data_IF_098800589699
#
_entry.id   IF_098800589699
#
_cell.length_a   1.000
_cell.length_b   1.000
_cell.length_c   1.000
_cell.angle_alpha   90.00
_cell.angle_beta   90.00
_cell.angle_gamma   90.00
#
_symmetry.space_group_name_H-M   'P 1'
#
loop_
_entity.id
_entity.type
_entity.pdbx_description
1 polymer ?
#
# COMPACT_ATOMS: atom_id res chain seq x y z
N UNK A 1 10.69 -23.70 -0.46
CA UNK A 1 10.19 -22.50 -0.62
C UNK A 1 10.75 -21.67 -0.07
N UNK A 2 10.57 -20.11 -0.54
CA UNK A 2 11.25 -19.32 -0.50
C UNK A 2 10.83 -17.77 0.20
N UNK A 3 10.61 -17.27 1.43
CA UNK A 3 9.50 -16.52 1.68
C UNK A 3 9.97 -14.84 1.68
N UNK A 4 8.92 -14.42 1.26
CA UNK A 4 9.15 -12.85 0.79
C UNK A 4 8.34 -11.58 1.58
N UNK A 5 8.36 -10.68 2.62
CA UNK A 5 8.14 -9.68 3.05
C UNK A 5 7.90 -8.72 2.25
N UNK A 6 6.28 -7.62 2.11
CA UNK A 6 6.22 -6.80 2.05
C UNK A 6 6.06 -5.35 2.58
N UNK A 7 5.60 -4.81 3.19
CA UNK A 7 5.27 -3.61 3.95
C UNK A 7 4.23 -2.30 3.33
N UNK A 8 3.67 -1.93 3.72
CA UNK A 8 2.83 -0.57 2.71
C UNK A 8 2.01 0.15 3.70
N UNK A 9 1.31 0.99 3.07
CA UNK A 9 0.25 1.68 3.83
C UNK A 9 -1.14 2.00 3.13
N UNK A 10 -2.12 2.04 3.90
CA UNK A 10 -3.59 2.30 3.21
C UNK A 10 -3.51 3.70 3.40
N UNK A 11 -3.22 4.90 2.87
CA UNK A 11 -3.96 5.82 3.14
C UNK A 11 -4.50 7.20 2.86
N UNK A 12 -5.38 7.05 3.55
CA UNK A 12 -6.74 7.95 3.83
C UNK A 12 -6.64 9.16 4.28
N UNK A 13 -7.35 9.91 3.14
CA UNK A 13 -7.28 11.52 3.59
C UNK A 13 -8.96 12.06 2.62
N UNK A 14 -9.33 13.16 4.06
CA UNK A 14 -10.56 13.75 3.01
C UNK A 14 -11.58 12.46 1.71
N UNK A 15 -11.60 11.35 2.33
CA UNK A 15 -12.20 10.31 1.53
C UNK A 15 -11.60 10.18 0.74
N UNK A 16 -10.49 9.58 -0.13
CA UNK A 16 -9.35 9.13 -0.78
C UNK A 16 -9.14 8.71 -0.11
N UNK A 17 -7.96 7.49 -0.79
CA UNK A 17 -6.96 6.28 -1.06
C UNK A 17 -6.13 6.94 -1.71
N UNK A 18 -4.73 6.32 -1.13
CA UNK A 18 -3.45 7.01 -2.44
C UNK A 18 -3.30 5.60 -2.65
N UNK A 19 -3.68 5.67 -4.25
CA UNK A 19 -3.33 4.23 -5.11
C UNK A 19 -1.71 4.79 -6.01
N UNK A 20 -0.96 3.65 -6.20
CA UNK A 20 -0.14 3.83 -7.60
C UNK A 20 -0.29 2.77 -8.47
N UNK A 21 0.11 2.92 -9.45
CA UNK A 21 0.21 2.52 -11.07
C UNK A 21 1.40 1.83 -11.09
N UNK A 22 1.76 0.85 -10.84
CA UNK A 22 2.75 -0.06 -11.39
C UNK A 22 3.41 0.13 -13.07
N UNK A 23 4.50 -0.07 -13.65
CA UNK A 23 4.36 0.00 -15.04
C UNK A 23 3.89 -0.99 -16.17
N UNK A 24 3.98 -2.25 -15.34
CA UNK A 24 3.31 -3.36 -15.73
C UNK A 24 1.49 -3.00 -16.10
N UNK A 25 0.85 -2.60 -14.98
CA UNK A 25 -0.18 -1.45 -15.52
C UNK A 25 -1.13 -2.06 -14.21
N UNK A 26 -0.85 -2.37 -13.24
CA UNK A 26 -1.73 -2.82 -12.01
C UNK A 26 -1.29 -1.67 -11.11
N UNK A 27 -2.60 -1.30 -10.63
CA UNK A 27 -2.90 -0.63 -9.44
C UNK A 27 -3.05 -0.89 -7.90
N UNK A 28 -2.27 -0.89 -7.13
CA UNK A 28 -2.55 -0.91 -5.63
C UNK A 28 -1.96 0.40 -4.63
N UNK A 29 -1.84 -0.03 -3.32
CA UNK A 29 -1.69 0.54 -2.36
C UNK A 29 0.21 0.35 -2.12
N UNK A 30 0.59 1.84 -2.06
CA UNK A 30 2.12 1.78 -2.28
C UNK A 30 2.86 0.51 -1.59
N UNK A 31 3.91 -0.13 -1.22
CA UNK A 31 4.21 -0.86 -0.84
C UNK A 31 5.75 -1.64 -1.23
N UNK A 32 6.55 -2.20 -0.48
CA UNK A 32 8.03 -2.67 -1.10
C UNK A 32 8.58 -3.81 0.04
N UNK A 33 9.86 -4.05 -0.25
CA UNK A 33 10.31 -5.41 0.55
C UNK A 33 10.75 -4.24 2.08
N UNK A 34 10.84 -5.40 2.87
CA UNK A 34 11.28 -4.89 4.32
C UNK A 34 12.90 -4.48 4.35
N UNK A 35 13.68 -3.72 4.70
CA UNK A 35 15.50 -4.03 4.40
C UNK A 35 15.51 -4.48 5.94
N UNK A 36 16.97 -4.76 5.85
CA UNK A 36 17.99 -5.74 7.17
C UNK A 36 17.69 -4.15 7.89
N UNK A 37 17.13 -4.27 9.46
CA UNK A 37 17.29 -3.36 10.20
C UNK A 37 15.76 -2.65 10.45
N UNK A 38 15.20 -2.83 9.77
CA UNK A 38 13.61 -1.93 9.59
C UNK A 38 12.32 -2.75 10.12
N UNK A 39 12.10 -2.03 11.19
CA UNK A 39 10.58 -2.75 11.38
C UNK A 39 9.62 -2.96 10.02
N UNK A 40 8.54 -3.42 10.34
CA UNK A 40 7.48 -3.33 9.31
C UNK A 40 6.91 -2.01 9.41
N UNK A 41 6.58 -1.16 10.36
CA UNK A 41 5.92 0.63 10.27
C UNK A 41 6.93 1.26 9.52
N UNK A 42 8.23 1.07 9.70
CA UNK A 42 9.26 1.84 9.27
C UNK A 42 9.44 1.50 7.55
N UNK A 43 9.26 0.67 6.67
CA UNK A 43 9.28 -0.30 5.86
C UNK A 43 8.13 0.81 4.87
N UNK A 44 7.12 0.83 6.04
CA UNK A 44 6.05 1.28 5.58
C UNK A 44 5.62 2.48 4.93
N UNK A 45 6.25 3.31 6.53
CA UNK A 45 6.54 5.05 5.81
C UNK A 45 7.55 5.07 4.75
N UNK A 46 8.66 4.71 4.44
CA UNK A 46 9.89 4.71 3.66
C UNK A 46 9.40 4.33 2.25
N UNK A 47 8.18 3.36 2.12
CA UNK A 47 8.26 2.95 0.74
C UNK A 47 6.63 3.69 0.31
N UNK A 48 6.17 3.93 0.97
CA UNK A 48 4.75 5.56 0.66
C UNK A 48 5.66 6.33 0.32
N UNK A 49 6.95 6.64 0.61
CA UNK A 49 7.75 8.03 0.30
C UNK A 49 8.60 8.18 -0.74
N UNK A 50 8.89 6.78 -1.01
CA UNK A 50 9.94 6.31 -2.15
C UNK A 50 8.93 6.33 -3.34
N UNK A 51 7.53 5.42 -3.37
CA UNK A 51 6.82 5.26 -4.70
C UNK A 51 5.70 6.84 -4.55
N UNK A 52 5.39 7.60 -3.91
CA UNK A 52 4.38 8.61 -3.59
C UNK A 52 4.88 10.09 -3.26
N UNK A 53 5.95 10.31 -2.63
CA UNK A 53 6.50 11.20 -2.27
C UNK A 53 5.67 12.18 -1.08
N UNK A 54 4.75 10.95 -0.56
CA UNK A 54 4.05 11.77 0.30
C UNK A 54 4.58 10.95 1.60
N UNK A 55 4.84 11.97 2.87
CA UNK A 55 5.04 11.79 4.33
C UNK A 55 3.42 11.46 5.22
N UNK A 56 4.18 10.32 5.46
CA UNK A 56 2.78 9.53 6.41
C UNK A 56 3.05 9.58 7.66
N UNK A 57 2.24 9.00 8.67
CA UNK A 57 2.47 8.50 9.86
C UNK A 57 1.79 7.63 10.01
N UNK A 58 1.72 7.04 11.03
CA UNK A 58 0.76 5.85 11.53
C UNK A 58 0.96 5.39 13.08
N UNK A 59 -0.11 5.80 13.28
CA UNK A 59 -0.73 5.36 14.84
C UNK A 59 -0.87 4.26 15.15
N UNK A 60 -1.44 3.58 15.10
CA UNK A 60 -2.16 2.15 15.30
C UNK A 60 -1.41 0.97 14.62
N UNK A 61 -1.25 -0.23 15.36
CA UNK A 61 -0.23 -1.14 14.61
C UNK A 61 -0.89 -2.15 14.21
N UNK A 62 -2.56 -1.88 13.75
CA UNK A 62 -3.22 -2.96 13.27
C UNK A 62 -2.80 -3.39 11.87
N UNK A 63 -2.84 -4.63 11.37
CA UNK A 63 -2.63 -4.73 10.36
C UNK A 63 -3.61 -5.56 9.11
N UNK A 64 -3.43 -5.17 8.50
CA UNK A 64 -4.10 -5.99 7.26
C UNK A 64 -3.47 -6.28 6.34
N UNK A 65 -3.87 -7.93 6.16
CA UNK A 65 -2.64 -9.09 5.32
C UNK A 65 -2.65 -9.21 4.41
N UNK A 66 -2.28 -9.47 3.52
CA UNK A 66 -2.08 -10.60 2.30
C UNK A 66 -1.06 -11.76 1.61
N UNK A 67 -1.57 -12.90 1.87
CA UNK A 67 -0.42 -13.65 1.25
C UNK A 67 -1.11 -14.29 0.29
N UNK A 68 0.21 -14.47 -0.96
CA UNK A 68 0.27 -14.85 -2.26
C UNK A 68 1.34 -15.63 -2.70
N UNK A 69 1.47 -16.55 -3.75
CA UNK A 69 2.44 -17.15 -4.25
C UNK A 69 2.58 -16.24 -5.60
N UNK A 70 3.53 -15.22 -5.68
CA UNK A 70 3.94 -14.66 -6.74
C UNK A 70 4.42 -15.68 -8.18
N UNK A 71 5.12 -16.95 -7.77
CA UNK A 71 5.63 -17.62 -8.63
C UNK A 71 5.66 -18.90 -7.77
N UNK A 72 6.32 -19.98 -8.45
CA UNK A 72 6.64 -21.35 -7.87
C UNK A 72 7.16 -21.15 -6.46
N UNK A 73 7.49 -22.04 -5.69
CA UNK A 73 8.52 -21.81 -4.50
C UNK A 73 8.43 -21.06 -3.65
N UNK A 74 7.67 -19.74 -4.31
CA UNK A 74 7.68 -18.49 -3.34
C UNK A 74 6.47 -18.18 -2.22
N UNK A 75 6.34 -17.70 -1.54
CA UNK A 75 5.07 -17.36 -0.55
C UNK A 75 5.67 -15.75 -0.19
N UNK A 76 4.49 -14.97 -0.53
CA UNK A 76 4.92 -13.68 -0.25
C UNK A 76 3.66 -13.18 0.97
N UNK A 77 4.72 -12.73 1.76
CA UNK A 77 3.48 -11.88 2.75
C UNK A 77 3.20 -10.04 2.54
N UNK A 78 1.87 -9.64 2.45
CA UNK A 78 2.48 -8.45 2.61
C UNK A 78 1.42 -7.76 3.51
N UNK A 79 1.59 -7.01 4.39
CA UNK A 79 1.26 -6.30 5.50
C UNK A 79 1.12 -4.93 5.28
N UNK A 80 -0.11 -4.56 5.28
CA UNK A 80 -0.43 -2.99 5.15
C UNK A 80 -0.89 -2.23 6.86
N UNK A 81 -0.52 -1.23 6.84
CA UNK A 81 -0.94 -0.29 8.33
C UNK A 81 -1.97 0.71 7.54
N UNK A 82 -2.45 1.35 8.61
CA UNK A 82 -3.42 2.63 7.81
C UNK A 82 -2.78 3.82 8.37
N UNK A 83 -2.30 5.01 7.47
CA UNK A 83 -1.25 5.76 7.63
C UNK A 83 -1.99 7.08 7.17
N UNK A 84 -1.58 7.57 8.06
CA UNK A 84 -2.60 9.54 8.07
C UNK A 84 -1.39 10.14 7.16
N UNK A 85 -1.23 11.01 6.29
CA UNK A 85 -1.03 12.02 5.22
C UNK A 85 -0.91 13.35 6.52
N UNK A 86 1.11 13.40 6.55
CA UNK A 86 1.11 14.81 7.23
C UNK A 86 2.26 15.67 6.42
N UNK A 87 2.60 15.68 5.23
CA UNK A 87 3.04 15.99 4.12
C UNK A 87 3.35 16.01 2.98
N UNK A 88 4.05 16.69 2.55
CA UNK A 88 4.12 15.76 0.44
C UNK A 88 3.68 16.26 -0.25
N UNK A 89 3.76 16.12 -1.54
CA UNK A 89 3.09 16.31 -2.94
C UNK A 89 3.13 15.03 -3.31
N UNK A 90 1.96 14.60 -3.61
CA UNK A 90 2.09 13.04 -4.83
C UNK A 90 2.31 13.37 -6.09
N UNK A 91 3.41 12.16 -6.17
CA UNK A 91 4.17 12.43 -7.44
C UNK A 91 4.92 11.11 -7.52
N UNK A 92 4.98 10.35 -8.93
CA UNK A 92 6.16 8.87 -9.03
C UNK A 92 7.28 9.13 -8.93
N UNK A 93 7.70 8.47 -7.45
CA UNK A 93 9.40 8.97 -7.19
C UNK A 93 10.26 7.75 -7.67
N UNK A 94 9.81 6.78 -8.05
CA UNK A 94 11.03 5.56 -8.77
C UNK A 94 10.08 5.28 -9.75
N UNK A 95 11.30 4.68 -10.71
CA UNK A 95 11.17 4.16 -12.20
C UNK A 95 9.85 2.70 -12.48
N UNK A 96 9.63 2.15 -11.34
CA UNK A 96 8.79 0.76 -11.43
C UNK A 96 7.05 1.83 -11.18
N UNK A 97 6.86 2.76 -10.61
CA UNK A 97 5.60 3.43 -10.61
C UNK A 97 5.46 4.54 -11.95
N UNK A 98 4.68 4.24 -13.05
CA UNK A 98 4.06 4.93 -13.59
C UNK A 98 2.83 6.40 -13.10
N UNK A 99 2.24 5.85 -12.59
CA UNK A 99 0.90 7.04 -11.70
C UNK A 99 0.65 7.05 -10.29
N UNK A 100 0.65 8.31 -9.72
CA UNK A 100 0.62 7.92 -8.41
C UNK A 100 -1.22 8.76 -8.50
N UNK A 101 -2.25 8.31 -7.52
CA UNK A 101 -3.34 9.01 -7.59
C UNK A 101 -3.92 9.06 -6.06
N UNK A 102 -4.86 9.88 -5.82
CA UNK A 102 -5.80 9.70 -4.57
C UNK A 102 -7.19 9.73 -5.31
N UNK A 103 -7.72 8.57 -5.07
CA UNK A 103 -9.10 8.59 -5.41
C UNK A 103 -10.00 8.10 -4.22
N UNK A 104 -11.04 8.57 -4.82
CA UNK A 104 -12.72 8.44 -3.84
C UNK A 104 -12.56 6.63 -3.55
N UNK A 105 -12.70 6.62 -2.00
CA UNK A 105 -12.62 5.39 -1.23
C UNK A 105 -13.83 4.55 -1.71
N UNK A 106 -14.63 5.43 -2.44
CA UNK A 106 -15.94 3.77 -2.96
C UNK A 106 -15.34 3.72 -4.46
N UNK A 107 -14.48 4.22 -5.43
CA UNK A 107 -14.31 3.75 -6.76
C UNK A 107 -12.93 3.30 -6.34
N UNK A 108 -12.30 3.30 -5.54
CA UNK A 108 -10.96 2.30 -5.09
C UNK A 108 -11.07 1.45 -5.38
N UNK A 109 -11.83 0.11 -4.70
CA UNK A 109 -12.14 -1.34 -5.05
C UNK A 109 -12.21 -1.11 -6.34
N UNK A 110 -12.90 -0.64 -7.28
CA UNK A 110 -13.34 -0.78 -8.93
C UNK A 110 -11.29 -0.87 -9.11
N UNK A 111 -11.05 0.41 -8.55
CA UNK A 111 -9.45 0.54 -9.70
C UNK A 111 -8.60 -0.46 -9.16
N UNK A 112 -8.64 -1.32 -7.84
CA UNK A 112 -7.75 -1.74 -7.78
C UNK A 112 -7.57 -3.05 -8.19
N UNK A 113 -6.56 -3.39 -8.91
CA UNK A 113 -6.27 -4.53 -9.88
C UNK A 113 -6.48 -6.01 -9.17
N UNK A 114 -5.81 -6.28 -8.66
CA UNK A 114 -5.41 -7.59 -7.41
C UNK A 114 -7.26 -7.82 -6.21
N UNK A 115 -8.05 -8.75 -6.43
CA UNK A 115 -9.01 -9.60 -5.92
C UNK A 115 -8.58 -9.13 -4.11
N UNK A 116 -7.20 -9.93 -3.96
CA UNK A 116 -6.64 -9.95 -2.54
C UNK A 116 -6.25 -8.06 -1.78
N UNK A 117 -6.39 -7.25 -2.93
CA UNK A 117 -6.53 -6.08 -1.93
C UNK A 117 -7.77 -5.32 -2.29
N UNK A 118 -8.45 -5.62 -2.91
CA UNK A 118 -9.67 -5.09 -3.32
C UNK A 118 -10.86 -6.08 -2.38
N UNK A 119 -10.22 -7.10 -1.46
CA UNK A 119 -10.83 -7.02 -0.36
C UNK A 119 -10.63 -6.21 1.00
N UNK A 120 -8.93 -6.86 0.81
CA UNK A 120 -8.63 -5.18 2.03
C UNK A 120 -9.15 -3.89 2.05
N UNK A 121 -9.10 -2.99 1.17
CA UNK A 121 -10.14 -1.71 0.90
C UNK A 121 -11.29 -1.87 1.63
N UNK A 122 -12.13 -3.21 1.23
CA UNK A 122 -13.72 -3.36 1.23
C UNK A 122 -13.34 -3.22 3.18
N UNK A 123 -12.38 -4.14 3.87
CA UNK A 123 -12.51 -4.01 4.75
C UNK A 123 -12.06 -3.03 5.59
N UNK A 124 -11.27 -2.18 5.03
CA UNK A 124 -11.04 -0.45 5.53
C UNK A 124 -11.73 -0.04 5.72
N UNK A 125 -12.86 0.45 4.13
CA UNK A 125 -14.07 1.30 4.50
C UNK A 125 -15.13 0.78 5.57
N UNK A 126 -15.05 -0.86 5.79
CA UNK A 126 -16.01 -1.05 7.32
C UNK A 126 -15.12 -0.57 8.43
N UNK A 127 -14.43 -0.82 8.54
CA UNK A 127 -13.72 -0.58 9.64
C UNK A 127 -13.32 0.75 10.28
N UNK A 128 -13.06 1.56 9.10
CA UNK A 128 -13.55 3.07 9.26
C UNK A 128 -14.16 3.97 9.18
N UNK A 129 -15.04 3.22 8.86
CA UNK A 129 -16.65 3.61 8.74
C UNK A 129 -16.78 4.73 8.06
N UNK A 130 -15.78 4.24 6.27
CA UNK A 130 -15.74 5.48 5.42
C UNK A 130 -17.06 5.51 4.36
#
# INVERSE_FOLDING_TARGET
>A
MKYEKSCGAIVVDDGKVLLVKHNAGHWDFPKGHVEEGETEIETAIREVKEETNIDIKIEKENKYISEYSPKENVMKTVIYFIGEKVGGKDKPQIEEVSDVEWIDVNKAVERITHQRSKKIMMQVIKDMNL
#
